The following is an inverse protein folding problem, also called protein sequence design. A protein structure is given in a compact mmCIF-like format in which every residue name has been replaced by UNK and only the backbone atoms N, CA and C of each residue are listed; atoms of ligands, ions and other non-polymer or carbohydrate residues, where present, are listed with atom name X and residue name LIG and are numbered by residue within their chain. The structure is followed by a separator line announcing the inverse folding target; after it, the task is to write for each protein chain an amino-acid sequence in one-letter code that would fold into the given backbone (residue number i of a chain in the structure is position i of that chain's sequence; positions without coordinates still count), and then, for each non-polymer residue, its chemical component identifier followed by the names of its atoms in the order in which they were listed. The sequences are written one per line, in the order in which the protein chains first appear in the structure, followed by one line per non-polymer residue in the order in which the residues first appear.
data_IF_127377949673
#
_entry.id   IF_127377949673
#
_cell.length_a   1.000
_cell.length_b   1.000
_cell.length_c   1.000
_cell.angle_alpha   90.00
_cell.angle_beta   90.00
_cell.angle_gamma   90.00
#
_symmetry.space_group_name_H-M   'P 1'
#
loop_
_entity.id
_entity.type
_entity.pdbx_description
1 polymer ?
#
# COMPACT_ATOMS: atom_id res chain seq x y z
N UNK A 1 25.95 13.10 -26.00
CA UNK A 1 25.07 12.92 -24.92
C UNK A 1 25.17 11.80 -24.49
N UNK A 2 25.56 11.25 -22.89
CA UNK A 2 25.81 10.30 -22.28
C UNK A 2 25.01 8.94 -22.78
N UNK A 3 25.45 8.27 -22.48
CA UNK A 3 24.56 6.75 -22.54
C UNK A 3 23.30 6.71 -22.09
N UNK A 4 23.13 7.54 -20.85
CA UNK A 4 21.89 7.33 -20.31
C UNK A 4 20.63 8.07 -20.56
N UNK A 5 21.08 9.38 -21.17
CA UNK A 5 20.21 10.65 -21.52
C UNK A 5 19.43 10.14 -22.99
N UNK A 6 20.62 9.20 -23.73
CA UNK A 6 20.00 8.28 -24.83
C UNK A 6 19.22 6.93 -24.71
N UNK A 7 18.84 6.60 -23.30
CA UNK A 7 18.44 5.39 -22.77
C UNK A 7 17.10 6.36 -22.82
N UNK A 8 16.74 7.42 -22.34
CA UNK A 8 15.73 8.06 -21.49
C UNK A 8 14.68 8.53 -22.88
N UNK A 9 15.51 9.31 -23.85
CA UNK A 9 15.08 9.18 -24.88
C UNK A 9 14.10 8.21 -25.84
N UNK A 10 14.99 6.96 -25.26
CA UNK A 10 14.09 5.71 -26.36
C UNK A 10 13.44 5.44 -25.29
N UNK A 11 13.33 5.45 -24.10
CA UNK A 11 12.50 4.81 -22.87
C UNK A 11 10.80 5.50 -23.42
N UNK A 12 11.29 7.07 -23.46
CA UNK A 12 9.87 8.37 -24.13
C UNK A 12 9.10 7.45 -25.03
N UNK A 13 10.38 7.14 -26.51
CA UNK A 13 10.15 6.68 -27.61
C UNK A 13 8.64 5.75 -27.96
N UNK A 14 9.01 4.34 -27.08
CA UNK A 14 8.56 3.45 -26.67
C UNK A 14 7.15 3.54 -25.97
N UNK A 15 7.32 4.26 -24.32
CA UNK A 15 6.26 4.45 -23.94
C UNK A 15 5.10 5.15 -25.01
N UNK A 16 5.77 6.09 -25.60
CA UNK A 16 4.72 7.13 -26.32
C UNK A 16 3.93 6.36 -27.32
N UNK A 17 4.52 5.35 -27.86
CA UNK A 17 4.26 4.38 -29.13
C UNK A 17 3.00 3.27 -28.49
N UNK A 18 4.10 2.52 -27.50
CA UNK A 18 3.11 1.93 -26.37
C UNK A 18 1.39 2.36 -26.16
N UNK A 19 1.27 3.41 -25.61
CA UNK A 19 0.32 3.93 -25.64
C UNK A 19 -0.70 5.24 -26.17
N UNK A 20 0.05 4.75 -27.12
CA UNK A 20 -0.65 5.24 -28.59
C UNK A 20 -2.34 5.20 -28.42
N UNK A 21 -2.85 6.51 -28.45
CA UNK A 21 -4.43 5.71 -28.46
C UNK A 21 -5.17 5.30 -27.08
N UNK A 22 -4.34 5.40 -26.03
CA UNK A 22 -5.08 4.85 -24.78
C UNK A 22 -5.45 6.20 -24.10
N UNK A 23 -6.58 6.02 -23.29
CA UNK A 23 -7.39 6.81 -22.43
C UNK A 23 -7.27 6.64 -20.91
N UNK A 24 -6.96 7.92 -20.07
CA UNK A 24 -7.03 8.01 -18.75
C UNK A 24 -8.47 7.53 -18.31
N UNK A 25 -8.59 7.21 -17.02
CA UNK A 25 -10.18 7.55 -16.71
C UNK A 25 -10.76 8.45 -16.41
N UNK A 26 -10.03 9.81 -16.18
CA UNK A 26 -10.91 11.25 -17.08
C UNK A 26 -10.72 11.74 -18.27
N UNK A 27 -10.12 10.93 -19.17
CA UNK A 27 -10.26 10.75 -20.80
C UNK A 27 -8.90 11.36 -21.99
N UNK A 28 -8.11 11.64 -20.76
CA UNK A 28 -7.14 12.23 -21.27
C UNK A 28 -5.95 11.45 -21.11
N UNK A 29 -5.21 11.58 -22.70
CA UNK A 29 -4.32 10.43 -23.15
C UNK A 29 -3.40 10.24 -22.05
N UNK A 30 -3.22 8.67 -21.87
CA UNK A 30 -2.74 7.60 -21.03
C UNK A 30 -1.33 8.33 -20.93
N UNK A 31 -0.48 8.50 -22.08
CA UNK A 31 1.00 8.68 -21.57
C UNK A 31 1.44 9.85 -20.70
N UNK A 32 0.63 10.61 -20.20
CA UNK A 32 0.61 12.01 -19.32
C UNK A 32 1.32 11.55 -17.91
N UNK A 33 0.30 9.97 -17.90
CA UNK A 33 1.14 9.00 -16.63
C UNK A 33 2.45 8.75 -16.39
N UNK A 34 2.62 7.87 -17.24
CA UNK A 34 3.92 7.63 -17.45
C UNK A 34 4.96 8.86 -17.41
N UNK A 35 4.72 10.00 -18.02
CA UNK A 35 5.44 11.28 -18.02
C UNK A 35 5.86 11.74 -16.59
N UNK A 36 4.12 11.68 -15.77
CA UNK A 36 4.86 12.34 -14.52
C UNK A 36 5.26 11.75 -13.59
N UNK A 37 5.25 10.15 -13.78
CA UNK A 37 6.00 8.87 -13.16
C UNK A 37 7.64 9.18 -12.99
N UNK A 38 7.71 9.32 -14.57
CA UNK A 38 9.33 9.96 -15.06
C UNK A 38 10.21 10.98 -14.33
N UNK A 39 8.92 11.94 -14.46
CA UNK A 39 9.39 13.44 -14.23
C UNK A 39 9.66 13.59 -12.53
N UNK A 40 8.78 12.81 -11.77
CA UNK A 40 9.17 12.29 -10.14
C UNK A 40 10.21 11.48 -9.65
N UNK A 41 10.94 10.81 -10.30
CA UNK A 41 12.25 10.20 -10.40
C UNK A 41 13.29 11.36 -10.38
N UNK A 42 14.44 10.77 -9.50
CA UNK A 42 15.06 11.55 -9.36
C UNK A 42 16.88 11.30 -9.84
N UNK A 43 16.78 9.62 -10.49
CA UNK A 43 18.13 8.85 -10.73
C UNK A 43 17.67 9.23 -12.48
N UNK A 44 18.58 8.87 -13.51
CA UNK A 44 18.48 8.40 -14.71
C UNK A 44 17.52 6.94 -14.78
N UNK A 45 18.04 6.47 -13.89
CA UNK A 45 17.37 4.82 -13.61
C UNK A 45 16.15 4.51 -13.55
N UNK A 46 16.01 5.50 -12.19
CA UNK A 46 13.87 5.89 -11.77
C UNK A 46 13.18 6.68 -13.30
N UNK A 47 13.91 7.39 -13.80
CA UNK A 47 13.41 8.12 -14.86
C UNK A 47 13.22 6.82 -16.03
N UNK A 48 14.04 6.22 -16.57
CA UNK A 48 14.04 5.00 -17.31
C UNK A 48 12.79 4.27 -16.78
N UNK A 49 12.83 3.51 -15.81
CA UNK A 49 11.91 2.60 -15.51
C UNK A 49 10.60 3.44 -14.89
N UNK A 50 10.70 4.80 -14.75
CA UNK A 50 9.07 5.36 -13.92
C UNK A 50 7.97 5.49 -15.91
N UNK A 51 9.23 5.81 -16.53
CA UNK A 51 7.99 6.27 -18.05
C UNK A 51 8.15 4.40 -19.16
N UNK A 52 8.48 3.73 -18.25
CA UNK A 52 8.40 2.18 -19.12
C UNK A 52 7.32 1.41 -17.56
N UNK A 53 6.82 1.63 -16.51
CA UNK A 53 6.68 1.01 -16.14
C UNK A 53 5.65 0.11 -16.08
N UNK A 54 4.34 1.02 -16.88
CA UNK A 54 3.14 0.27 -17.82
C UNK A 54 3.27 -0.33 -18.84
N UNK A 55 4.14 -0.15 -19.49
CA UNK A 55 4.33 -0.56 -20.73
C UNK A 55 4.43 -2.28 -21.14
N UNK A 56 4.74 -3.06 -20.52
CA UNK A 56 4.76 -4.38 -20.44
C UNK A 56 3.08 -4.78 -20.34
N UNK A 57 2.81 -4.35 -19.31
CA UNK A 57 1.72 -4.32 -18.90
C UNK A 57 0.29 -4.09 -19.43
N UNK A 58 0.38 -3.01 -20.18
CA UNK A 58 -0.79 -2.12 -21.26
C UNK A 58 -0.60 -2.73 -22.83
N UNK A 59 0.57 -3.36 -22.83
CA UNK A 59 0.62 -2.78 -24.59
C UNK A 59 1.37 -4.17 -25.12
N UNK A 60 1.72 -4.94 -26.35
CA UNK A 60 2.62 -6.46 -26.72
C UNK A 60 4.06 -6.10 -26.57
N UNK A 61 4.33 -5.31 -25.87
CA UNK A 61 5.99 -5.16 -25.70
C UNK A 61 6.24 -6.22 -24.38
N UNK A 62 7.78 -6.47 -24.70
CA UNK A 62 7.97 -7.79 -23.73
C UNK A 62 9.40 -7.49 -22.96
N UNK A 63 9.64 -7.85 -22.04
CA UNK A 63 10.63 -7.23 -21.10
C UNK A 63 12.30 -7.73 -22.45
N UNK A 64 12.09 -9.04 -22.84
CA UNK A 64 13.08 -9.59 -23.53
C UNK A 64 13.06 -8.05 -25.34
N UNK A 65 12.41 -7.69 -25.02
CA UNK A 65 12.27 -6.69 -26.35
C UNK A 65 12.86 -5.57 -26.42
N UNK A 66 12.54 -5.07 -24.52
CA UNK A 66 12.98 -4.01 -23.99
C UNK A 66 14.75 -4.28 -23.75
N UNK A 67 14.94 -5.64 -23.15
CA UNK A 67 16.40 -5.94 -22.77
C UNK A 67 17.49 -5.96 -24.38
N UNK A 68 16.58 -6.15 -25.97
CA UNK A 68 17.54 -5.98 -26.95
C UNK A 68 17.65 -4.48 -26.99
N UNK A 69 16.60 -3.51 -26.94
CA UNK A 69 16.47 -2.35 -27.04
C UNK A 69 18.15 -1.50 -26.51
N UNK A 70 18.90 -2.51 -25.57
CA UNK A 70 19.95 -2.20 -24.70
C UNK A 70 19.49 -1.77 -23.16
N UNK A 71 18.54 -1.85 -22.62
CA UNK A 71 18.31 -1.10 -21.16
C UNK A 71 19.10 -2.50 -20.90
N UNK A 72 19.56 -1.69 -19.82
CA UNK A 72 20.50 -2.21 -18.20
C UNK A 72 20.01 -3.46 -17.90
N UNK A 73 20.34 -4.41 -17.32
CA UNK A 73 19.78 -5.74 -16.36
C UNK A 73 19.16 -5.19 -15.10
N UNK A 74 19.69 -4.07 -14.50
CA UNK A 74 18.81 -3.68 -13.46
C UNK A 74 17.55 -2.84 -13.78
N UNK A 75 17.66 -2.20 -14.96
CA UNK A 75 16.31 -1.44 -15.62
C UNK A 75 15.24 -2.79 -15.45
N UNK A 76 15.64 -4.03 -16.25
CA UNK A 76 14.57 -4.95 -16.53
C UNK A 76 14.40 -5.76 -15.52
N UNK A 77 15.09 -5.78 -14.31
CA UNK A 77 15.11 -6.31 -13.40
C UNK A 77 14.12 -5.58 -12.67
N UNK A 78 13.67 -4.27 -12.62
CA UNK A 78 12.87 -2.92 -11.83
C UNK A 78 11.81 -3.30 -12.37
N UNK A 79 11.38 -3.16 -13.88
CA UNK A 79 10.06 -3.58 -14.86
C UNK A 79 9.74 -5.10 -14.27
N UNK A 80 10.26 -5.84 -14.62
CA UNK A 80 9.69 -7.17 -13.91
C UNK A 80 8.99 -7.08 -12.34
N UNK A 81 9.84 -6.34 -11.81
CA UNK A 81 9.63 -5.85 -10.25
C UNK A 81 7.78 -5.09 -10.43
N UNK A 82 7.75 -4.75 -11.37
CA UNK A 82 6.40 -3.51 -11.30
C UNK A 82 5.61 -3.95 -12.18
N UNK A 83 5.46 -4.91 -13.07
CA UNK A 83 5.01 -5.68 -13.77
C UNK A 83 4.05 -6.49 -13.14
N UNK A 84 2.26 -6.42 -12.85
CA UNK A 84 1.80 -7.17 -11.86
C UNK A 84 1.00 -8.22 -12.88
N UNK A 85 1.66 -9.36 -12.64
CA UNK A 85 0.51 -10.89 -13.12
C UNK A 85 -0.99 -10.74 -12.75
N UNK A 86 -1.60 -11.25 -13.55
CA UNK A 86 -3.04 -11.37 -13.74
C UNK A 86 -3.20 -11.84 -12.20
N UNK A 87 -2.81 -13.12 -12.27
CA UNK A 87 -3.02 -14.24 -11.25
C UNK A 87 -2.33 -13.69 -9.90
N UNK A 88 -1.35 -12.95 -9.81
CA UNK A 88 -0.48 -12.83 -8.68
C UNK A 88 -1.25 -11.69 -7.55
N UNK A 89 -1.48 -12.47 -5.89
CA UNK A 89 -1.87 -11.77 -5.22
C UNK A 89 -1.31 -10.53 -4.88
N UNK A 90 -2.41 -9.19 -5.14
CA UNK A 90 -1.35 -8.05 -4.71
C UNK A 90 -0.66 -8.19 -3.53
N UNK A 91 -0.52 -8.94 -2.60
CA UNK A 91 0.34 -8.16 -1.34
C UNK A 91 1.58 -9.06 -1.85
N UNK A 92 1.66 -10.36 -2.88
CA UNK A 92 3.02 -10.77 -2.52
C UNK A 92 3.01 -9.93 -4.20
N UNK A 93 2.46 -9.46 -4.91
CA UNK A 93 2.96 -8.47 -5.54
C UNK A 93 4.16 -7.23 -4.87
N UNK A 94 3.34 -6.56 -3.92
CA UNK A 94 3.70 -5.85 -3.35
C UNK A 94 5.18 -6.16 -2.41
N UNK A 95 5.20 -7.06 -1.91
CA UNK A 95 5.88 -8.22 -0.91
C UNK A 95 7.47 -7.93 -2.35
N UNK A 96 6.93 -8.55 -3.19
CA UNK A 96 8.27 -8.52 -4.80
C UNK A 96 8.65 -7.24 -5.20
N UNK A 97 7.83 -6.42 -4.95
CA UNK A 97 8.68 -4.82 -5.39
C UNK A 97 9.77 -4.34 -3.76
N UNK A 98 9.39 -4.87 -2.89
CA UNK A 98 9.81 -4.31 -1.65
C UNK A 98 11.50 -4.95 -1.97
N UNK A 99 11.96 -5.89 -2.41
CA UNK A 99 13.08 -6.38 -2.71
C UNK A 99 13.76 -5.91 -3.55
N UNK A 100 13.51 -4.81 -4.37
CA UNK A 100 13.95 -3.92 -5.43
C UNK A 100 13.98 -2.67 -4.91
N UNK A 101 14.78 -1.66 -4.99
CA UNK A 101 15.16 -0.54 -4.09
C UNK A 101 14.37 0.39 -5.40
N UNK A 102 14.92 0.01 -6.73
CA UNK A 102 14.40 1.10 -7.60
C UNK A 102 13.15 0.83 -8.35
N UNK A 103 12.13 -0.14 -7.98
CA UNK A 103 11.38 -0.67 -8.22
C UNK A 103 10.30 -0.12 -7.15
N UNK A 104 10.82 -0.31 -6.01
CA UNK A 104 9.86 0.52 -4.88
C UNK A 104 9.95 2.13 -5.05
N UNK A 105 11.06 3.06 -5.59
CA UNK A 105 11.32 4.53 -5.47
C UNK A 105 10.40 4.91 -6.49
N UNK A 106 10.23 3.58 -8.03
CA UNK A 106 9.36 4.06 -9.21
C UNK A 106 7.76 3.71 -8.71
N UNK A 107 7.57 2.47 -8.18
CA UNK A 107 6.21 2.44 -7.46
C UNK A 107 5.40 3.10 -7.00
N UNK A 108 6.46 4.18 -5.73
CA UNK A 108 6.22 5.53 -4.85
C UNK A 108 5.78 6.21 -5.57
N UNK A 109 6.58 6.75 -6.87
CA UNK A 109 6.42 7.64 -7.54
C UNK A 109 4.69 7.65 -8.07
N UNK A 110 4.77 6.07 -8.86
CA UNK A 110 3.15 5.64 -9.31
C UNK A 110 2.10 5.84 -8.47
N UNK A 111 2.03 5.05 -7.03
CA UNK A 111 1.00 5.47 -6.44
C UNK A 111 0.55 6.81 -5.99
N UNK A 112 1.90 7.85 -5.85
CA UNK A 112 1.60 9.23 -5.85
C UNK A 112 0.63 9.59 -6.83
N UNK A 113 1.56 9.70 -8.07
CA UNK A 113 0.41 10.31 -9.14
C UNK A 113 -0.84 9.40 -9.09
N UNK A 114 -1.68 8.49 -9.24
CA UNK A 114 -2.33 7.59 -8.87
C UNK A 114 -3.22 8.09 -8.03
N UNK A 115 -3.04 8.33 -6.75
CA UNK A 115 -3.44 9.05 -5.48
C UNK A 115 -4.21 10.79 -5.61
N UNK A 116 -3.45 11.39 -6.55
CA UNK A 116 -3.62 12.51 -6.65
C UNK A 116 -5.38 12.66 -6.93
N UNK A 117 -6.26 13.07 -6.06
CA UNK A 117 -8.11 13.10 -6.84
C UNK A 117 -8.36 14.63 -7.23
N UNK A 118 -7.45 15.55 -7.59
CA UNK A 118 -7.57 16.77 -8.01
C UNK A 118 -7.87 16.32 -8.90
N UNK A 119 -7.34 15.29 -9.76
CA UNK A 119 -7.74 15.21 -11.43
C UNK A 119 -8.47 14.29 -11.78
N UNK A 120 -9.70 13.78 -11.04
CA UNK A 120 -10.59 13.14 -11.27
C UNK A 120 -11.88 14.05 -11.22
N UNK A 121 -12.50 14.41 -12.53
CA UNK A 121 -13.85 15.04 -12.23
C UNK A 121 -14.88 14.68 -11.19
N UNK A 122 -15.06 13.29 -10.92
CA UNK A 122 -15.52 12.55 -10.22
C UNK A 122 -15.43 11.54 -9.11
N UNK A 123 -15.26 11.63 -8.17
CA UNK A 123 -15.23 10.13 -7.14
C UNK A 123 -15.83 9.43 -7.14
N UNK A 124 -15.56 8.35 -7.51
CA UNK A 124 -16.96 6.96 -7.05
C UNK A 124 -16.59 6.26 -6.09
N UNK A 125 -17.54 5.15 -5.12
CA UNK A 125 -17.13 4.16 -4.40
C UNK A 125 -15.89 3.41 -4.62
N UNK A 126 -15.90 2.76 -6.17
CA UNK A 126 -14.63 2.28 -6.36
C UNK A 126 -13.82 3.08 -6.96
N UNK A 127 -13.25 4.05 -6.66
CA UNK A 127 -12.13 4.59 -6.59
C UNK A 127 -11.84 4.91 -5.34
N UNK A 128 -12.84 4.93 -4.36
CA UNK A 128 -12.57 5.30 -3.13
C UNK A 128 -11.97 3.68 -2.33
N UNK A 129 -12.84 2.38 -2.70
CA UNK A 129 -11.52 1.27 -2.62
C UNK A 129 -10.34 1.34 -3.17
N UNK A 130 -10.11 1.62 -4.37
CA UNK A 130 -8.86 1.81 -4.97
C UNK A 130 -7.89 2.68 -4.13
N UNK A 131 -7.75 3.45 -3.95
CA UNK A 131 -7.08 4.66 -3.23
C UNK A 131 -7.32 3.72 -2.21
N UNK A 132 -7.81 3.67 -0.61
CA UNK A 132 -7.64 2.68 0.31
C UNK A 132 -6.37 1.42 -0.38
N UNK A 133 -6.44 0.65 -1.19
CA UNK A 133 -5.68 -0.28 -1.35
C UNK A 133 -4.08 0.02 -1.81
N UNK A 134 -4.31 1.29 -2.68
CA UNK A 134 -2.85 2.43 -2.90
C UNK A 134 -2.18 2.57 -1.65
N UNK A 135 -2.92 3.69 -0.72
CA UNK A 135 -2.75 3.98 0.30
C UNK A 135 -1.86 2.81 1.63
N UNK A 136 -2.87 1.57 1.50
CA UNK A 136 -2.05 0.51 2.22
C UNK A 136 -0.65 0.12 1.18
N UNK A 137 -0.57 0.19 0.57
CA UNK A 137 0.50 -0.26 -0.27
C UNK A 137 2.11 1.20 -0.77
N UNK A 138 1.37 1.68 -0.39
CA UNK A 138 2.32 3.40 0.12
C UNK A 138 2.83 3.04 1.33
N UNK A 139 1.98 2.84 2.92
CA UNK A 139 2.48 2.59 3.51
C UNK A 139 3.01 1.88 3.80
N UNK A 140 2.77 0.27 3.33
CA UNK A 140 3.58 -0.88 3.50
C UNK A 140 5.20 -0.90 2.81
N UNK A 141 5.13 0.37 1.63
CA UNK A 141 6.56 0.41 0.83
C UNK A 141 7.54 1.21 1.78
N UNK A 142 6.58 2.52 2.22
CA UNK A 142 7.58 3.33 3.45
C UNK A 142 8.03 2.64 4.61
N UNK A 143 7.33 1.80 4.75
CA UNK A 143 6.96 1.14 6.47
C UNK A 143 6.82 2.38 7.48
N UNK A 144 5.29 2.87 7.13
CA UNK A 144 4.66 3.79 7.84
C UNK A 144 3.40 2.57 8.13
N UNK A 145 3.37 3.32 9.47
CA UNK A 145 1.82 2.32 9.74
C UNK A 145 0.79 2.87 9.29
N UNK A 146 -0.11 1.73 9.31
CA UNK A 146 -1.54 1.93 7.93
C UNK A 146 -2.80 2.52 9.36
N UNK A 147 -2.17 2.49 10.55
CA UNK A 147 -3.06 3.50 11.50
C UNK A 147 -2.57 4.52 11.94
N UNK A 148 -3.78 4.94 12.44
CA UNK A 148 -3.52 6.91 13.13
C UNK A 148 -3.75 6.35 14.79
N UNK A 149 -2.62 6.96 15.50
CA UNK A 149 -3.07 6.74 16.99
C UNK A 149 -3.87 7.78 17.73
N UNK A 150 -3.82 8.86 16.87
CA UNK A 150 -4.38 9.94 17.36
C UNK A 150 -5.88 10.37 16.59
N UNK A 151 -6.01 9.22 15.53
CA UNK A 151 -7.36 8.84 14.80
C UNK A 151 -8.31 7.97 16.17
N UNK A 152 -7.19 6.87 16.60
CA UNK A 152 -7.50 5.87 17.69
C UNK A 152 -8.47 6.09 18.90
N UNK A 153 -7.57 7.21 19.20
CA UNK A 153 -7.54 8.46 20.69
C UNK A 153 -9.13 9.03 20.50
N UNK A 154 -9.50 9.74 19.24
CA UNK A 154 -10.53 10.51 19.19
C UNK A 154 -11.92 9.08 19.85
N UNK A 155 -11.63 7.82 19.15
CA UNK A 155 -13.10 6.99 19.57
C UNK A 155 -12.32 5.95 20.54
N UNK A 156 -11.58 6.14 21.38
CA UNK A 156 -11.02 5.08 22.20
C UNK A 156 -9.77 5.73 23.11
N UNK A 157 -9.79 6.98 23.80
CA UNK A 157 -8.98 7.60 24.42
C UNK A 157 -7.53 7.36 25.14
N UNK A 158 -7.65 6.09 25.82
CA UNK A 158 -6.64 5.26 25.98
C UNK A 158 -6.19 4.08 25.26
N UNK A 159 -6.47 4.68 24.16
CA UNK A 159 -5.49 3.80 22.85
C UNK A 159 -4.11 3.63 22.60
N UNK A 160 -3.86 2.52 22.63
CA UNK A 160 -2.05 2.23 22.87
C UNK A 160 -1.68 2.74 24.08
N UNK A 161 -2.29 3.20 25.14
CA UNK A 161 -1.74 3.35 26.35
C UNK A 161 -1.01 1.92 26.92
N UNK A 162 -0.10 1.95 28.01
CA UNK A 162 -0.09 1.15 28.77
C UNK A 162 -0.93 0.66 29.97
N UNK A 163 -1.32 -0.85 30.01
CA UNK A 163 -1.81 -1.19 30.77
C UNK A 163 -1.23 -1.33 32.37
N UNK A 164 -2.19 -0.71 33.18
CA UNK A 164 -1.52 -0.49 35.12
C UNK A 164 -2.06 -1.56 35.62
N UNK A 165 -1.67 -1.83 36.52
CA UNK A 165 -1.83 -3.16 37.54
C UNK A 165 -3.30 -2.88 38.20
N UNK A 166 -4.15 -1.60 38.65
CA UNK A 166 -5.46 -1.13 38.56
C UNK A 166 -5.77 -1.69 37.51
N UNK A 167 -5.57 -1.38 36.34
CA UNK A 167 -6.77 -1.51 35.26
C UNK A 167 -6.62 -3.33 35.11
N UNK A 168 -5.36 -3.98 34.88
CA UNK A 168 -5.63 -5.68 35.36
C UNK A 168 -6.57 -5.91 36.17
N UNK A 169 -6.45 -5.53 37.52
CA UNK A 169 -7.23 -5.87 38.71
C UNK A 169 -9.27 -5.81 38.35
N UNK A 170 -9.13 -4.72 37.57
CA UNK A 170 -10.69 -3.84 37.48
C UNK A 170 -10.85 -4.87 36.06
N UNK A 171 -10.38 -5.10 35.42
CA UNK A 171 -10.82 -5.93 34.18
C UNK A 171 -10.94 -6.96 34.31
N UNK A 172 -10.39 -7.72 35.40
CA UNK A 172 -10.02 -9.16 35.72
C UNK A 172 -11.36 -9.30 36.48
N UNK A 173 -11.64 -7.81 37.33
CA UNK A 173 -13.05 -8.04 38.33
C UNK A 173 -14.61 -8.12 37.27
N UNK A 174 -14.57 -7.30 36.61
CA UNK A 174 -15.48 -7.00 35.83
C UNK A 174 -15.83 -8.16 34.78
N UNK A 175 -14.76 -8.80 34.25
CA UNK A 175 -14.69 -10.23 33.44
C UNK A 175 -15.32 -11.11 33.65
N UNK A 176 -15.14 -11.39 35.29
CA UNK A 176 -15.46 -12.36 36.06
C UNK A 176 -17.13 -11.69 36.87
N UNK A 177 -17.42 -10.68 36.55
CA UNK A 177 -18.57 -10.34 36.82
C UNK A 177 -20.08 -10.42 35.71
N UNK A 178 -19.36 -10.94 34.39
CA UNK A 178 -19.56 -11.03 33.05
C UNK A 178 -19.88 -10.00 32.58
N UNK A 179 -18.90 -8.93 32.72
CA UNK A 179 -19.03 -7.85 31.77
C UNK A 179 -18.37 -8.46 30.10
N UNK A 180 -18.99 -7.94 29.04
CA UNK A 180 -18.97 -8.20 27.69
C UNK A 180 -17.58 -7.48 27.02
N UNK A 181 -17.52 -8.35 26.04
CA UNK A 181 -16.14 -7.07 25.33
C UNK A 181 -16.75 -5.70 24.96
N UNK A 182 -17.74 -5.15 24.09
CA UNK A 182 -18.21 -4.15 24.07
C UNK A 182 -18.57 -3.30 25.63
N UNK A 183 -18.76 -3.49 26.68
CA UNK A 183 -18.83 -2.81 28.11
C UNK A 183 -17.54 -2.82 28.75
N UNK A 184 -16.31 -3.17 28.16
CA UNK A 184 -15.32 -3.40 28.99
C UNK A 184 -14.51 -2.34 28.05
N UNK A 185 -14.67 -2.47 26.47
CA UNK A 185 -13.74 -1.87 25.92
C UNK A 185 -14.49 0.12 25.79
N UNK A 186 -15.94 -0.14 26.47
CA UNK A 186 -16.33 1.04 26.76
C UNK A 186 -16.01 1.87 28.35
N UNK A 187 -16.16 0.70 29.34
CA UNK A 187 -15.59 1.01 30.38
C UNK A 187 -13.80 1.58 30.55
N UNK A 188 -12.93 1.09 29.99
CA UNK A 188 -11.48 0.90 29.44
C UNK A 188 -11.49 1.88 28.27
N UNK A 189 -12.19 2.84 27.29
CA UNK A 189 -12.04 3.77 26.58
C UNK A 189 -11.17 3.12 25.65
N UNK A 190 -10.49 1.68 25.20
CA UNK A 190 -10.08 0.75 24.41
C UNK A 190 -10.34 0.11 23.54
N UNK A 191 -9.63 -0.32 22.45
CA UNK A 191 -10.54 -0.68 21.36
C UNK A 191 -10.38 -2.26 21.67
N UNK A 192 -11.71 -2.86 21.47
CA UNK A 192 -12.30 -4.38 21.50
C UNK A 192 -11.40 -5.60 21.29
N UNK A 193 -10.54 -4.84 20.55
CA UNK A 193 -8.69 -5.91 20.31
C UNK A 193 -7.83 -5.62 21.27
N UNK A 194 -7.89 -4.93 22.15
CA UNK A 194 -6.74 -4.74 23.35
C UNK A 194 -7.59 -5.44 23.91
N UNK A 195 -8.87 -5.15 24.33
CA UNK A 195 -9.33 -5.96 25.65
C UNK A 195 -9.20 -7.06 25.54
N UNK A 196 -9.65 -7.68 24.30
CA UNK A 196 -9.37 -9.25 24.24
C UNK A 196 -7.83 -9.87 24.35
N UNK A 197 -6.92 -8.98 23.50
CA UNK A 197 -5.17 -9.55 23.47
C UNK A 197 -4.83 -9.00 25.56
N UNK A 198 -5.66 -8.37 26.29
CA UNK A 198 -5.03 -8.47 27.52
C UNK A 198 -5.77 -9.84 28.75
N UNK A 199 -6.79 -10.11 28.13
CA UNK A 199 -8.20 -11.20 28.59
C UNK A 199 -7.10 -12.21 28.88
N UNK A 200 -6.67 -12.61 27.21
CA UNK A 200 -5.85 -13.76 27.07
C UNK A 200 -4.38 -13.37 27.78
N UNK A 201 -3.70 -12.14 27.62
CA UNK A 201 -2.19 -11.86 28.54
C UNK A 201 -2.36 -12.30 30.11
N UNK A 202 -3.26 -12.04 30.40
CA UNK A 202 -3.88 -12.63 32.29
C UNK A 202 -4.20 -13.92 32.05
N UNK A 203 -4.44 -14.64 31.08
CA UNK A 203 -4.83 -16.12 31.37
C UNK A 203 -6.18 -16.30 31.75
N UNK A 204 -6.86 -15.19 31.71
CA UNK A 204 -8.28 -15.25 32.56
C UNK A 204 -9.11 -16.45 32.39
N UNK A 205 -9.66 -16.84 31.08
CA UNK A 205 -10.03 -17.93 30.92
C UNK A 205 -9.54 -18.88 31.44
N UNK A 206 -8.33 -19.76 31.62
CA UNK A 206 -7.69 -20.67 32.42
C UNK A 206 -8.06 -20.69 34.23
N UNK A 207 -7.80 -19.54 34.53
CA UNK A 207 -7.67 -19.24 35.81
C UNK A 207 -9.16 -19.16 36.31
N UNK A 208 -10.24 -18.78 35.98
CA UNK A 208 -11.70 -18.79 35.83
C UNK A 208 -12.94 -19.30 35.65
N UNK A 209 -12.49 -19.84 34.36
CA UNK A 209 -13.34 -20.78 33.58
C UNK A 209 -13.80 -20.21 32.03
N UNK A 210 -13.89 -20.50 30.79
CA UNK A 210 -14.00 -20.31 30.01
C UNK A 210 -16.28 -19.50 29.50
N UNK A 211 -16.65 -18.50 29.42
CA UNK A 211 -17.58 -17.61 29.14
C UNK A 211 -18.50 -18.49 28.08
N UNK A 212 -19.41 -19.40 28.42
CA UNK A 212 -20.04 -19.67 27.11
C UNK A 212 -20.68 -18.85 25.66
N UNK A 213 -20.45 -18.74 25.02
CA UNK A 213 -21.23 -18.32 24.04
C UNK A 213 -22.50 -18.34 24.36
N UNK A 214 -23.11 -16.77 24.66
CA UNK A 214 -24.87 -16.49 25.17
C UNK A 214 -25.36 -16.53 23.29
N UNK A 215 -26.28 -17.34 23.19
CA UNK A 215 -26.30 -17.32 21.65
C UNK A 215 -27.96 -15.91 21.35
#
# INVERSE_FOLDING_TARGET
MSTLERAIEIAIEIATEAHRGQRDKAGNDYIGHPMRVMAAGTTPEEKIVGVLHDVVEDSDWTLEELAAEGFAPEIIEALRCLTHAEEEPYDRYIARIKGNPLAVAVKLNDLTDNMDIRRLPYLSDKDVKRLKRYLRAYKQLTGEPTYSVYACRQEYPNAYQPWTEAEDLELTRRWCEGATEKELSAHFQRKPGAIRSRIEKLDLERLYGKRGKRS
#
